data_IF_755202132571
#
_entry.id   IF_755202132571
#
_cell.length_a   1.000
_cell.length_b   1.000
_cell.length_c   1.000
_cell.angle_alpha   90.00
_cell.angle_beta   90.00
_cell.angle_gamma   90.00
#
_symmetry.space_group_name_H-M   'P 1'
#
loop_
_entity.id
_entity.type
_entity.pdbx_description
1 polymer ?
#
# COMPACT_ATOMS: atom_id res chain seq x y z
N UNK A 1 5.51 31.82 41.11
CA UNK A 1 4.22 31.35 39.85
C UNK A 1 4.92 30.89 38.66
N UNK A 2 4.38 29.32 38.93
CA UNK A 2 4.74 28.36 38.41
C UNK A 2 4.01 28.09 36.86
N UNK A 3 3.98 28.44 35.55
CA UNK A 3 3.34 27.87 34.65
C UNK A 3 3.68 26.98 34.00
N UNK A 4 2.60 26.14 34.36
CA UNK A 4 2.65 24.37 33.76
C UNK A 4 2.02 24.62 32.33
N UNK A 5 2.65 24.03 32.02
CA UNK A 5 3.09 24.01 29.94
C UNK A 5 1.92 23.03 29.64
N UNK A 6 0.64 22.43 29.73
CA UNK A 6 0.12 21.27 29.05
C UNK A 6 0.54 20.88 28.15
N UNK A 7 1.26 19.83 27.89
CA UNK A 7 1.73 19.19 26.50
C UNK A 7 -0.44 18.68 25.68
N UNK A 8 -0.46 19.13 25.30
CA UNK A 8 -1.25 18.49 24.59
C UNK A 8 -1.05 17.06 23.53
N UNK A 9 -1.21 16.53 24.02
CA UNK A 9 -1.13 14.57 23.24
C UNK A 9 -1.89 14.76 22.43
N UNK A 10 -2.00 15.21 21.03
CA UNK A 10 -3.23 14.95 19.91
C UNK A 10 -2.54 13.41 20.05
N UNK A 11 -3.18 12.33 20.45
CA UNK A 11 -3.32 10.99 19.89
C UNK A 11 -4.33 10.43 18.96
N UNK A 12 -3.93 10.00 17.62
CA UNK A 12 -5.03 9.65 16.50
C UNK A 12 -6.02 8.42 17.28
N UNK A 13 -7.15 8.05 16.94
CA UNK A 13 -7.91 6.98 17.69
C UNK A 13 -8.41 6.24 16.38
N UNK A 14 -7.74 4.96 16.42
CA UNK A 14 -8.72 3.79 15.84
C UNK A 14 -9.25 3.02 16.46
N UNK A 15 -10.70 3.41 16.04
CA UNK A 15 -11.54 2.54 17.15
C UNK A 15 -11.15 2.99 18.68
N UNK A 16 -11.32 1.53 19.67
CA UNK A 16 -11.28 1.99 20.91
C UNK A 16 -10.19 2.27 21.57
N UNK A 17 -8.85 2.08 20.78
CA UNK A 17 -7.78 1.92 21.10
C UNK A 17 -6.95 3.47 20.46
N UNK A 18 -5.86 3.86 21.57
CA UNK A 18 -5.45 5.25 21.57
C UNK A 18 -3.95 4.82 20.63
N UNK A 19 -3.96 5.65 19.52
CA UNK A 19 -2.67 5.39 19.04
C UNK A 19 -1.42 6.58 19.60
N UNK A 20 -1.12 6.51 20.61
CA UNK A 20 0.39 7.51 21.39
C UNK A 20 1.60 7.47 20.33
N UNK A 21 1.12 8.67 19.37
CA UNK A 21 2.71 8.56 18.78
C UNK A 21 3.72 9.64 19.95
N UNK A 22 4.73 8.94 20.58
CA UNK A 22 5.53 9.50 21.80
C UNK A 22 7.04 9.63 20.94
N UNK A 23 7.25 11.02 21.94
CA UNK A 23 8.70 11.41 21.71
C UNK A 23 9.26 10.95 22.06
N UNK A 24 9.57 9.40 22.44
CA UNK A 24 10.41 8.88 23.22
C UNK A 24 10.45 7.66 22.75
N UNK A 25 10.76 7.58 21.61
CA UNK A 25 11.36 6.86 20.79
C UNK A 25 12.95 6.70 20.69
N UNK A 26 13.44 5.30 20.44
CA UNK A 26 14.75 5.82 20.30
C UNK A 26 15.25 5.95 18.82
N UNK A 27 16.80 5.81 18.67
CA UNK A 27 16.81 5.99 17.06
C UNK A 27 16.58 4.63 16.32
N UNK A 28 16.24 3.63 16.68
CA UNK A 28 15.98 2.45 16.44
C UNK A 28 14.78 1.58 16.09
N UNK A 29 13.52 3.01 16.46
CA UNK A 29 12.31 3.10 16.51
C UNK A 29 11.37 3.38 15.47
N UNK A 30 10.43 3.36 15.11
CA UNK A 30 9.81 3.74 13.96
C UNK A 30 8.13 4.43 14.52
N UNK A 31 7.62 3.92 15.39
CA UNK A 31 6.51 4.02 15.82
C UNK A 31 6.30 2.89 17.29
N UNK A 32 4.86 3.43 17.64
CA UNK A 32 5.02 2.32 18.67
C UNK A 32 3.29 2.51 19.11
N UNK A 33 2.70 1.04 19.11
CA UNK A 33 1.20 0.80 19.52
C UNK A 33 0.72 0.37 20.40
N UNK A 34 0.43 0.72 21.39
CA UNK A 34 -0.20 -0.08 22.49
C UNK A 34 0.96 -0.80 23.05
N UNK A 35 2.30 -0.29 23.35
CA UNK A 35 3.38 -1.26 23.66
C UNK A 35 3.94 -1.98 22.07
N UNK A 36 3.70 -2.64 21.49
CA UNK A 36 4.28 -3.08 20.54
C UNK A 36 5.07 -2.11 19.32
N UNK A 37 6.26 -2.29 19.33
CA UNK A 37 7.15 -1.27 18.61
C UNK A 37 7.46 -1.59 17.29
N UNK A 38 7.52 -0.98 16.23
CA UNK A 38 7.89 -1.01 15.11
C UNK A 38 9.59 -0.85 14.62
N UNK A 39 10.22 -1.30 14.68
CA UNK A 39 11.67 -1.27 14.38
C UNK A 39 12.55 -0.76 13.09
N UNK A 40 13.56 0.48 12.88
CA UNK A 40 13.59 1.07 12.05
C UNK A 40 14.71 -0.68 11.13
N UNK A 41 14.66 -1.72 11.31
CA UNK A 41 15.36 -2.56 10.62
C UNK A 41 13.96 -3.08 10.17
N UNK A 42 13.33 -3.29 10.37
CA UNK A 42 11.65 -3.64 10.14
C UNK A 42 11.37 -2.79 9.15
N UNK A 43 11.34 -1.63 9.12
CA UNK A 43 11.09 -0.67 8.19
C UNK A 43 12.02 -0.41 6.87
N UNK A 44 13.37 -0.69 6.87
CA UNK A 44 14.23 -0.63 6.23
C UNK A 44 14.09 -1.93 5.16
N UNK A 45 13.68 -2.93 5.62
CA UNK A 45 13.05 -4.33 4.67
C UNK A 45 12.00 -3.98 4.03
N UNK A 46 10.80 -3.08 4.57
CA UNK A 46 10.08 -2.83 3.74
C UNK A 46 9.90 -1.99 2.80
N UNK A 47 11.13 -1.04 3.17
CA UNK A 47 11.74 -0.03 2.14
C UNK A 47 12.22 -0.72 1.13
N UNK A 48 12.84 -1.32 1.44
CA UNK A 48 14.22 -2.06 0.47
C UNK A 48 12.95 -2.99 -0.95
N UNK A 49 11.76 -3.44 0.13
CA UNK A 49 10.98 -4.61 -1.04
C UNK A 49 10.46 -3.37 -1.73
N UNK A 50 9.81 -2.69 -1.66
CA UNK A 50 9.57 -1.55 -2.44
C UNK A 50 10.64 -0.46 -3.37
N UNK A 51 11.56 -0.49 -3.21
CA UNK A 51 13.08 0.11 -4.04
C UNK A 51 12.98 -1.20 -4.83
N UNK A 52 12.79 -2.37 -5.06
CA UNK A 52 13.35 -3.58 -5.63
C UNK A 52 12.31 -3.77 -6.27
N UNK A 53 11.11 -3.70 -6.15
CA UNK A 53 9.39 -3.86 -6.71
C UNK A 53 9.76 -2.72 -7.83
N UNK A 54 10.02 -1.47 -7.37
CA UNK A 54 9.68 -0.33 -8.48
C UNK A 54 10.71 -0.53 -9.33
N UNK A 55 12.25 -0.35 -9.01
CA UNK A 55 13.30 -0.65 -9.77
C UNK A 55 13.28 -1.70 -10.68
N UNK A 56 12.21 -2.60 -10.19
CA UNK A 56 12.63 -3.74 -11.34
C UNK A 56 11.26 -3.41 -12.53
N UNK A 57 10.15 -2.67 -11.92
CA UNK A 57 9.11 -2.24 -12.99
C UNK A 57 9.54 -1.73 -13.77
N UNK A 58 10.31 -0.13 -13.18
CA UNK A 58 10.34 1.25 -14.04
C UNK A 58 11.70 1.17 -14.31
N UNK A 59 12.59 0.89 -14.06
CA UNK A 59 14.20 0.96 -13.91
C UNK A 59 14.73 1.80 -13.06
N UNK A 60 16.00 1.80 -12.59
CA UNK A 60 16.77 2.25 -11.41
C UNK A 60 16.85 4.05 -11.55
N UNK A 61 16.44 4.45 -12.46
CA UNK A 61 16.48 5.60 -12.92
C UNK A 61 15.45 6.30 -12.67
N UNK A 62 14.09 5.69 -11.86
CA UNK A 62 13.09 6.26 -11.79
C UNK A 62 13.64 6.83 -10.29
N UNK A 63 14.09 6.36 -9.68
CA UNK A 63 14.86 7.39 -8.23
C UNK A 63 15.26 8.30 -8.62
N UNK A 64 15.54 8.78 -10.09
CA UNK A 64 16.54 10.00 -9.85
C UNK A 64 15.77 10.93 -10.36
N UNK A 65 14.41 10.55 -10.76
CA UNK A 65 13.24 11.26 -11.86
C UNK A 65 12.83 12.43 -10.60
N UNK A 66 13.02 13.77 -11.09
CA UNK A 66 12.31 15.07 -10.29
C UNK A 66 10.72 14.93 -10.57
N UNK A 67 9.88 14.49 -9.91
CA UNK A 67 8.20 14.56 -9.60
C UNK A 67 7.97 16.03 -9.10
N UNK A 68 8.65 16.88 -8.77
CA UNK A 68 8.55 17.91 -7.75
C UNK A 68 8.42 17.90 -6.28
N UNK A 69 7.27 18.51 -6.14
CA UNK A 69 7.12 18.42 -4.66
C UNK A 69 6.61 17.18 -4.04
N UNK A 70 6.64 16.27 -5.11
CA UNK A 70 6.15 14.82 -4.58
C UNK A 70 6.92 13.83 -5.00
N UNK A 71 8.14 13.70 -3.88
CA UNK A 71 9.35 12.98 -4.14
C UNK A 71 8.72 11.43 -4.16
N UNK A 72 9.22 10.84 -5.01
CA UNK A 72 8.82 9.17 -5.22
C UNK A 72 9.08 8.11 -3.77
N UNK A 73 10.22 8.89 -3.21
CA UNK A 73 10.99 8.55 -2.46
C UNK A 73 9.55 8.67 -1.09
N UNK A 74 9.27 9.81 -0.82
CA UNK A 74 8.19 10.21 -0.02
C UNK A 74 6.81 9.77 -0.12
N UNK A 75 6.63 9.54 -1.30
CA UNK A 75 5.55 8.20 -1.27
C UNK A 75 5.85 6.94 -1.24
N UNK A 76 6.91 6.45 -1.18
CA UNK A 76 7.45 5.16 -0.61
C UNK A 76 7.49 5.04 0.88
N UNK A 77 7.78 6.18 1.74
CA UNK A 77 8.08 6.06 3.37
C UNK A 77 6.57 6.19 3.48
N UNK A 78 5.61 6.86 2.68
CA UNK A 78 4.38 7.03 3.32
C UNK A 78 3.64 5.59 3.16
N UNK A 79 3.56 4.90 2.06
CA UNK A 79 3.27 3.93 1.91
C UNK A 79 3.35 2.54 2.90
N UNK A 80 4.97 2.54 3.00
CA UNK A 80 5.42 1.77 3.91
C UNK A 80 5.22 2.19 5.47
N UNK A 81 5.48 3.27 5.98
CA UNK A 81 4.74 3.87 6.66
C UNK A 81 2.99 3.27 7.24
N UNK A 82 2.55 3.39 6.35
CA UNK A 82 0.78 2.77 6.53
C UNK A 82 0.50 1.19 6.39
N UNK A 83 1.59 0.97 5.39
CA UNK A 83 1.19 -0.85 5.74
C UNK A 83 2.19 -1.24 7.27
N UNK A 84 3.27 -1.09 7.51
CA UNK A 84 3.73 -1.50 8.92
C UNK A 84 2.69 -0.91 10.24
N UNK A 85 1.87 0.30 10.01
CA UNK A 85 0.91 0.24 11.17
C UNK A 85 -0.22 -0.28 10.91
N UNK A 86 -0.63 -1.40 9.70
CA UNK A 86 -1.51 -2.12 9.18
C UNK A 86 -1.26 -3.26 10.34
N UNK A 87 -0.10 -3.29 9.69
CA UNK A 87 0.39 -4.86 10.07
C UNK A 87 0.81 -5.03 11.90
N UNK A 88 1.65 -3.92 12.13
CA UNK A 88 1.18 -3.96 13.99
C UNK A 88 -0.21 -4.11 14.68
N UNK A 89 -1.39 -3.08 13.85
CA UNK A 89 -2.14 -3.13 14.28
C UNK A 89 -3.14 -4.35 13.92
N UNK A 90 -3.34 -5.13 13.41
CA UNK A 90 -3.11 -6.66 13.06
C UNK A 90 -2.73 -7.33 13.62
N UNK A 91 -1.73 -6.92 14.00
CA UNK A 91 -1.55 -8.30 15.19
C UNK A 91 -1.51 -7.99 16.39
N UNK A 92 -1.60 -6.78 16.90
CA UNK A 92 -2.62 -6.75 18.67
C UNK A 92 -3.98 -7.32 18.53
N UNK A 93 -4.18 -6.92 17.12
CA UNK A 93 -6.09 -7.77 17.13
C UNK A 93 -5.87 -9.11 17.06
N UNK A 94 -5.05 -9.66 16.30
CA UNK A 94 -4.92 -11.01 16.24
C UNK A 94 -4.79 -11.98 17.52
N UNK A 95 -3.58 -11.41 18.23
CA UNK A 95 -3.30 -11.44 19.63
C UNK A 95 -4.66 -11.49 20.80
N UNK A 96 -5.77 -10.75 20.42
CA UNK A 96 -7.10 -10.04 21.51
C UNK A 96 -7.87 -10.91 20.96
N UNK A 97 -7.97 -11.48 19.33
CA UNK A 97 -8.62 -12.90 19.57
C UNK A 97 -8.14 -14.27 19.15
N UNK A 98 -6.84 -14.43 19.71
CA UNK A 98 -6.47 -16.20 19.64
C UNK A 98 -6.41 -15.98 18.17
N UNK A 99 -6.09 -15.86 17.44
CA UNK A 99 -5.37 -16.07 16.07
C UNK A 99 -4.15 -16.31 16.05
N UNK A 100 -3.68 -17.18 15.99
CA UNK A 100 -1.94 -17.47 15.95
C UNK A 100 -1.45 -18.86 14.92
N UNK A 101 -0.33 -18.24 14.29
CA UNK A 101 0.03 -19.16 13.11
C UNK A 101 0.39 -20.64 13.69
N UNK A 102 0.08 -21.74 12.88
CA UNK A 102 0.12 -22.87 13.14
C UNK A 102 2.00 -23.80 12.72
N UNK A 103 2.18 -24.50 12.90
CA UNK A 103 3.61 -24.94 12.92
C UNK A 103 3.85 -25.02 12.06
N UNK A 104 2.87 -25.62 10.61
CA UNK A 104 2.95 -25.60 9.31
C UNK A 104 3.62 -24.52 8.61
N UNK A 105 2.46 -23.46 9.03
CA UNK A 105 3.30 -21.84 8.76
C UNK A 105 4.20 -21.05 9.49
N UNK A 106 4.46 -21.69 10.25
CA UNK A 106 6.16 -20.95 11.06
C UNK A 106 7.12 -21.67 10.67
N UNK A 107 7.08 -23.08 9.99
CA UNK A 107 8.10 -23.62 9.16
C UNK A 107 8.10 -23.20 7.38
N UNK A 108 6.87 -22.98 6.77
CA UNK A 108 6.76 -21.85 5.75
C UNK A 108 7.23 -20.78 5.70
N UNK A 109 7.32 -20.00 7.06
CA UNK A 109 8.12 -18.45 7.20
C UNK A 109 9.03 -18.84 7.35
N UNK A 110 9.75 -19.72 7.98
CA UNK A 110 11.07 -19.77 8.86
C UNK A 110 12.08 -20.08 7.31
N UNK A 111 11.43 -20.90 6.43
CA UNK A 111 12.06 -21.39 5.17
C UNK A 111 12.16 -20.17 3.92
N UNK A 112 11.09 -19.43 4.09
CA UNK A 112 11.22 -18.46 3.08
C UNK A 112 12.14 -17.19 3.67
N UNK A 113 12.37 -17.08 5.03
CA UNK A 113 13.14 -15.92 5.91
C UNK A 113 14.74 -16.25 5.48
N UNK A 114 14.94 -17.94 5.69
CA UNK A 114 16.08 -17.91 5.49
C UNK A 114 16.71 -17.95 3.78
N UNK A 115 15.33 -17.60 2.29
CA UNK A 115 15.40 -17.83 1.25
C UNK A 115 15.97 -16.04 1.01
N UNK A 116 14.90 -15.41 1.99
CA UNK A 116 15.49 -14.39 1.64
C UNK A 116 16.40 -13.20 1.90
N UNK A 117 16.86 -13.79 2.94
CA UNK A 117 18.34 -13.04 3.48
C UNK A 117 19.36 -13.92 2.73
N UNK A 118 19.29 -15.10 2.04
CA UNK A 118 20.65 -15.63 1.40
C UNK A 118 20.67 -14.72 0.13
N UNK A 119 19.14 -14.25 -0.25
CA UNK A 119 19.39 -13.34 -1.22
C UNK A 119 19.87 -12.23 -1.37
N UNK A 120 19.98 -11.41 0.07
CA UNK A 120 20.73 -10.27 -0.15
C UNK A 120 21.85 -10.01 -0.36
N UNK A 121 21.92 -9.10 -1.18
CA UNK A 121 23.14 -8.53 -1.69
C UNK A 121 24.30 -8.02 -0.06
N UNK A 122 25.53 -8.11 -0.35
CA UNK A 122 26.52 -7.02 0.46
C UNK A 122 26.23 -6.11 1.14
N UNK A 123 25.38 -4.93 0.02
CA UNK A 123 25.25 -3.76 0.65
C UNK A 123 23.92 -3.68 1.14
N UNK A 124 23.31 -4.74 0.71
CA UNK A 124 21.63 -4.84 1.16
C UNK A 124 22.06 -5.34 2.81
N UNK A 125 22.90 -6.03 2.71
CA UNK A 125 22.73 -6.56 4.23
C UNK A 125 23.30 -5.59 5.04
N UNK A 126 24.33 -5.13 4.85
CA UNK A 126 25.25 -3.83 5.71
C UNK A 126 24.14 -2.78 5.90
N UNK A 127 23.22 -2.56 4.87
CA UNK A 127 22.24 -1.30 4.54
C UNK A 127 21.28 -2.29 6.26
N UNK A 128 20.82 -2.76 5.92
CA UNK A 128 19.49 -3.24 6.77
C UNK A 128 19.70 -3.59 8.02
N UNK A 129 20.82 -4.09 8.28
CA UNK A 129 21.70 -4.88 9.64
C UNK A 129 20.81 -5.81 10.26
N UNK A 130 20.08 -6.92 9.33
CA UNK A 130 19.13 -7.76 10.21
C UNK A 130 20.09 -9.16 10.08
N UNK A 131 19.59 -10.27 10.25
CA UNK A 131 19.38 -11.31 10.56
C UNK A 131 18.13 -12.38 9.93
N UNK A 132 18.58 -13.38 9.53
CA UNK A 132 17.90 -14.34 9.50
C UNK A 132 16.22 -14.23 10.76
N UNK A 133 16.95 -14.14 12.06
CA UNK A 133 15.98 -14.30 12.70
C UNK A 133 14.87 -13.16 12.54
N UNK A 134 15.36 -11.70 12.46
CA UNK A 134 14.53 -10.75 12.48
C UNK A 134 13.81 -11.12 10.91
N UNK A 135 14.53 -11.62 9.98
CA UNK A 135 13.25 -12.09 8.99
C UNK A 135 12.32 -12.54 9.24
N UNK A 136 12.72 -13.70 9.82
CA UNK A 136 11.63 -14.63 10.13
C UNK A 136 10.79 -14.23 11.19
N UNK A 137 11.19 -12.98 11.72
CA UNK A 137 10.05 -12.31 12.94
C UNK A 137 9.26 -11.43 12.11
N UNK A 138 9.42 -10.57 10.94
CA UNK A 138 8.81 -9.53 10.13
C UNK A 138 7.88 -10.20 9.56
N UNK A 139 8.15 -11.54 9.06
CA UNK A 139 7.03 -12.36 8.26
C UNK A 139 6.08 -12.88 8.83
N UNK A 140 6.83 -13.27 10.32
CA UNK A 140 5.78 -13.60 10.97
C UNK A 140 4.52 -13.08 11.22
N UNK A 141 4.93 -11.65 11.84
CA UNK A 141 3.92 -10.20 11.77
C UNK A 141 2.93 -10.45 10.25
N UNK A 142 3.53 -10.23 9.45
CA UNK A 142 2.80 -10.43 7.64
C UNK A 142 1.88 -11.18 7.88
N UNK A 143 2.42 -12.25 7.98
CA UNK A 143 1.37 -13.55 7.57
C UNK A 143 0.25 -13.85 8.56
N UNK A 144 0.77 -13.32 9.92
CA UNK A 144 -0.34 -13.20 10.94
C UNK A 144 -1.48 -12.13 10.49
N UNK A 145 -0.95 -10.76 10.17
CA UNK A 145 -2.04 -9.86 10.06
C UNK A 145 -2.81 -10.55 8.62
N UNK A 146 -2.16 -10.90 7.89
CA UNK A 146 -2.72 -11.72 6.31
C UNK A 146 -3.61 -12.41 7.17
N UNK A 147 -3.50 -13.37 7.82
CA UNK A 147 -4.38 -14.76 8.52
C UNK A 147 -5.53 -14.17 9.23
N UNK A 148 -5.22 -12.79 9.70
CA UNK A 148 -6.33 -12.42 10.55
C UNK A 148 -7.25 -11.63 9.56
N UNK A 149 -6.71 -10.84 8.62
CA UNK A 149 -8.11 -10.16 7.58
C UNK A 149 -8.20 -11.36 6.69
N UNK A 150 -7.98 -12.55 6.40
CA UNK A 150 -8.63 -13.17 5.37
C UNK A 150 -9.84 -13.90 6.50
N UNK A 151 -9.62 -14.35 7.92
CA UNK A 151 -10.58 -15.02 8.79
C UNK A 151 -11.20 -13.60 9.26
N UNK A 152 -11.59 -12.37 9.41
CA UNK A 152 -12.26 -11.69 9.03
C UNK A 152 -12.91 -10.95 7.72
N UNK A 153 -12.29 -11.38 6.76
CA UNK A 153 -13.18 -11.02 5.30
C UNK A 153 -14.32 -12.21 4.88
N UNK A 154 -13.41 -14.11 5.22
CA UNK A 154 -14.28 -15.16 4.99
C UNK A 154 -15.74 -15.18 4.88
N UNK A 155 -16.18 -14.38 5.81
CA UNK A 155 -17.76 -14.34 6.27
C UNK A 155 -18.24 -12.90 5.87
N UNK A 156 -17.82 -11.99 4.89
CA UNK A 156 -18.22 -11.04 4.80
C UNK A 156 -19.07 -11.42 2.93
N UNK A 157 -20.21 -11.35 3.28
CA UNK A 157 -21.29 -11.91 2.09
C UNK A 157 -21.30 -10.33 0.93
N UNK A 158 -19.98 -10.56 0.09
CA UNK A 158 -20.05 -9.69 -0.93
C UNK A 158 -21.71 -10.03 -1.55
N UNK A 159 -23.07 -9.59 -1.48
CA UNK A 159 -23.46 -9.27 -1.83
C UNK A 159 -23.39 -7.76 -2.74
N UNK A 160 -22.67 -8.14 -3.92
CA UNK A 160 -22.69 -7.40 -5.32
C UNK A 160 -23.91 -7.27 -6.02
N UNK A 161 -24.91 -5.56 -5.23
CA UNK A 161 -26.35 -5.65 -5.78
C UNK A 161 -26.00 -5.82 -7.21
N UNK A 162 -27.28 -6.06 -7.87
CA UNK A 162 -27.36 -6.46 -9.00
C UNK A 162 -26.93 -5.08 -9.84
N UNK A 163 -27.13 -3.84 -9.19
CA UNK A 163 -26.55 -2.57 -9.73
C UNK A 163 -24.92 -2.52 -9.95
N UNK A 164 -24.44 -2.81 -8.30
CA UNK A 164 -23.04 -3.25 -8.84
C UNK A 164 -22.01 -3.98 -9.45
N UNK A 165 -23.15 -5.23 -9.96
CA UNK A 165 -22.75 -6.21 -10.65
C UNK A 165 -23.07 -6.06 -12.15
N UNK A 166 -23.37 -4.97 -13.00
CA UNK A 166 -23.50 -4.64 -13.97
C UNK A 166 -22.65 -4.39 -14.71
N UNK A 167 -21.94 -5.04 -15.63
CA UNK A 167 -21.17 -4.64 -16.73
C UNK A 167 -21.99 -3.91 -17.76
N UNK A 168 -21.37 -2.73 -17.62
CA UNK A 168 -21.73 -1.74 -18.87
C UNK A 168 -20.35 -1.55 -19.86
N UNK A 169 -21.15 -0.99 -20.85
CA UNK A 169 -20.39 -1.20 -22.39
C UNK A 169 -20.16 0.30 -22.74
N UNK A 170 -18.86 0.86 -22.15
CA UNK A 170 -18.48 2.34 -22.61
C UNK A 170 -18.11 2.12 -24.07
N UNK A 171 -18.59 3.56 -24.57
CA UNK A 171 -17.83 3.66 -25.92
C UNK A 171 -17.22 5.14 -25.92
N UNK A 172 -15.95 5.63 -25.99
CA UNK A 172 -15.39 7.07 -25.93
C UNK A 172 -14.71 6.91 -27.25
N UNK A 173 -14.51 8.42 -27.39
CA UNK A 173 -13.99 9.17 -28.44
C UNK A 173 -12.78 10.08 -27.44
N UNK A 174 -11.61 9.64 -27.98
CA UNK A 174 -10.08 10.53 -27.69
C UNK A 174 -10.51 11.64 -28.36
N UNK A 175 -9.88 12.60 -28.22
CA UNK A 175 -9.22 13.92 -29.08
C UNK A 175 -8.29 15.10 -27.87
N UNK A 176 -7.29 15.02 -28.23
CA UNK A 176 -6.25 16.08 -27.80
C UNK A 176 -6.22 17.00 -27.53
N UNK A 177 -7.05 17.77 -28.43
CA UNK A 177 -7.29 19.40 -28.83
C UNK A 177 -8.89 19.75 -27.98
N UNK A 178 -9.11 20.40 -27.43
CA UNK A 178 -10.01 21.07 -26.90
C UNK A 178 -11.32 21.89 -27.42
N UNK A 179 -10.85 22.24 -28.50
CA UNK A 179 -11.99 22.85 -29.52
C UNK A 179 -12.41 21.61 -30.05
N UNK A 180 -11.23 20.89 -30.64
CA UNK A 180 -12.26 19.40 -31.30
C UNK A 180 -13.18 18.61 -30.26
N UNK A 181 -12.40 18.41 -29.27
CA UNK A 181 -13.65 18.12 -28.42
C UNK A 181 -14.77 18.80 -27.57
N UNK A 182 -14.79 19.64 -27.81
CA UNK A 182 -16.34 20.49 -27.99
C UNK A 182 -16.95 20.15 -29.03
N UNK A 183 -16.42 20.24 -30.66
CA UNK A 183 -17.05 20.19 -31.40
C UNK A 183 -18.13 18.65 -31.48
N UNK A 184 -16.94 17.43 -30.87
CA UNK A 184 -17.49 16.47 -30.92
C UNK A 184 -18.75 16.45 -29.78
N UNK A 185 -18.25 17.01 -28.44
CA UNK A 185 -19.81 17.27 -27.87
C UNK A 185 -20.76 17.73 -27.95
N UNK A 186 -20.70 19.04 -29.51
CA UNK A 186 -21.58 19.60 -29.71
C UNK A 186 -22.49 18.99 -31.03
N UNK A 187 -22.08 17.81 -31.53
CA UNK A 187 -22.55 16.61 -32.64
C UNK A 187 -23.37 15.86 -32.01
N UNK A 188 -22.96 15.09 -30.65
CA UNK A 188 -23.65 13.89 -30.28
C UNK A 188 -24.93 14.95 -29.27
N UNK A 189 -24.78 16.17 -28.90
CA UNK A 189 -25.90 16.59 -28.09
C UNK A 189 -26.63 16.71 -29.17
N UNK A 190 -26.09 16.66 -30.54
CA UNK A 190 -27.39 17.13 -31.55
C UNK A 190 -28.31 15.63 -32.01
N UNK A 191 -27.47 14.83 -31.62
CA UNK A 191 -28.34 13.47 -31.79
C UNK A 191 -27.28 12.88 -33.47
N UNK A 192 -25.87 13.25 -33.35
CA UNK A 192 -25.37 13.21 -34.46
C UNK A 192 -24.84 11.16 -34.13
N UNK A 193 -24.84 10.42 -34.60
CA UNK A 193 -24.59 9.24 -34.49
C UNK A 193 -22.85 8.57 -33.75
N UNK A 194 -23.32 8.35 -33.04
CA UNK A 194 -21.47 8.27 -31.99
C UNK A 194 -20.53 7.29 -33.03
N UNK A 195 -21.29 6.38 -33.31
CA UNK A 195 -19.87 5.61 -34.29
C UNK A 195 -19.27 6.50 -35.44
N UNK A 196 -20.26 7.11 -36.02
CA UNK A 196 -19.62 8.18 -37.27
C UNK A 196 -19.03 9.08 -36.64
N UNK A 197 -19.31 9.94 -35.60
CA UNK A 197 -18.65 11.17 -34.79
C UNK A 197 -16.94 10.49 -34.15
N UNK A 198 -17.09 9.20 -33.24
CA UNK A 198 -15.86 8.56 -33.10
C UNK A 198 -15.01 7.94 -34.71
N UNK A 199 -15.61 7.71 -35.59
CA UNK A 199 -15.00 7.27 -36.61
C UNK A 199 -14.13 8.51 -37.39
N UNK A 200 -14.59 9.96 -37.12
CA UNK A 200 -13.96 11.18 -38.04
C UNK A 200 -13.41 11.81 -36.93
N UNK A 201 -13.45 11.41 -35.54
CA UNK A 201 -12.83 12.12 -34.41
C UNK A 201 -11.92 11.66 -33.82
N UNK A 202 -12.06 10.37 -33.31
CA UNK A 202 -10.92 9.69 -32.24
C UNK A 202 -9.83 9.70 -33.05
N UNK A 203 -9.02 9.58 -32.24
CA UNK A 203 -7.23 10.08 -32.29
C UNK A 203 -6.65 8.75 -31.77
N UNK A 204 -7.23 7.93 -31.06
CA UNK A 204 -6.46 6.63 -30.09
C UNK A 204 -7.34 5.51 -31.61
N UNK A 205 -5.92 4.56 -31.98
CA UNK A 205 -5.53 3.72 -33.10
C UNK A 205 -6.52 2.69 -32.74
N UNK A 206 -7.26 2.43 -31.58
CA UNK A 206 -8.25 0.46 -31.54
C UNK A 206 -9.21 1.68 -30.89
N UNK A 207 -10.27 1.21 -30.46
CA UNK A 207 -11.85 1.38 -30.17
C UNK A 207 -11.49 0.31 -29.02
N UNK A 208 -11.38 0.73 -27.77
CA UNK A 208 -11.02 -0.49 -26.70
C UNK A 208 -12.45 -0.78 -25.81
N UNK A 209 -13.18 -1.92 -26.56
CA UNK A 209 -14.02 -2.13 -25.92
C UNK A 209 -13.76 -2.94 -24.14
N UNK A 210 -13.54 -2.30 -23.52
CA UNK A 210 -13.22 -2.92 -21.73
C UNK A 210 -14.81 -3.43 -21.30
N UNK A 211 -14.12 -5.02 -20.99
CA UNK A 211 -15.56 -5.29 -20.44
C UNK A 211 -15.49 -5.51 -19.10
#
# INVERSE_FOLDING_TARGET
>A
MLCGMSLLLTGCRIGNKNIVVSNILNDRQVFKIEGTVCSLKEARVYLTNYQNIYGTAYGVDLWKHDFGDDSLVKYIKAVTMEELTQVVSMDLLAQSREVALSEDELSAISEAAAEYYASLSKEENTYLEVTESDISEYYQHYALAQKLYNSLTNSVNEEVSDDEARVIEIMQIFVADSTKARDVAAKLERGDDFESVAKNYNELSSIQTTV
#
